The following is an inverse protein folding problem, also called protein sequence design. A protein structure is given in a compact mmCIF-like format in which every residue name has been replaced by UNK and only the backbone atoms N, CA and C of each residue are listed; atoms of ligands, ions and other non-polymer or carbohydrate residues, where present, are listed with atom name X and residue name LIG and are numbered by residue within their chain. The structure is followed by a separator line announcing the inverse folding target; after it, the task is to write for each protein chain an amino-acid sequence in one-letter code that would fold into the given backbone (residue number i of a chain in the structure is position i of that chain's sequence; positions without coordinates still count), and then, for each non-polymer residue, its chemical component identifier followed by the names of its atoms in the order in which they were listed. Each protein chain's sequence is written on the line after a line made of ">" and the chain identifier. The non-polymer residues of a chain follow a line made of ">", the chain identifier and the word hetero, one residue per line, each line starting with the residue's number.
data_IF_903466588533
#
_entry.id   IF_903466588533
#
_cell.length_a   1.000
_cell.length_b   1.000
_cell.length_c   1.000
_cell.angle_alpha   90.00
_cell.angle_beta   90.00
_cell.angle_gamma   90.00
#
_symmetry.space_group_name_H-M   'P 1'
#
loop_
_entity.id
_entity.type
_entity.pdbx_description
1 polymer ?
#
# COMPACT_ATOMS: atom_id res chain seq x y z
N UNK A 1 23.36 -11.31 38.59
CA UNK A 1 22.39 -10.55 37.84
C UNK A 1 21.98 -10.96 36.57
N UNK A 2 20.53 -11.64 36.03
CA UNK A 2 20.33 -11.93 34.79
C UNK A 2 19.68 -11.45 33.95
N UNK A 3 20.25 -10.75 32.97
CA UNK A 3 19.64 -9.50 31.84
C UNK A 3 18.73 -10.43 31.13
N UNK A 4 17.18 -10.23 31.67
CA UNK A 4 16.16 -10.41 30.57
C UNK A 4 16.22 -9.97 29.58
N UNK A 5 16.76 -10.20 28.28
CA UNK A 5 16.50 -9.79 26.80
C UNK A 5 15.24 -9.35 26.87
N UNK A 6 14.41 -8.34 26.39
CA UNK A 6 13.45 -8.43 25.90
C UNK A 6 13.51 -8.29 24.56
N UNK A 7 13.18 -9.37 23.57
CA UNK A 7 13.22 -9.43 22.51
C UNK A 7 11.88 -8.84 21.85
N UNK A 8 11.87 -7.49 22.00
CA UNK A 8 10.66 -6.69 21.12
C UNK A 8 10.44 -7.13 19.73
N UNK A 9 9.99 -8.23 19.80
CA UNK A 9 9.12 -8.75 18.14
C UNK A 9 8.47 -7.20 17.59
N UNK A 10 8.99 -6.61 17.03
CA UNK A 10 7.94 -5.79 16.13
C UNK A 10 6.77 -6.52 15.57
N UNK A 11 5.22 -5.51 15.37
CA UNK A 11 4.42 -6.60 15.46
C UNK A 11 4.51 -6.49 13.43
N UNK A 12 4.02 -8.07 13.18
CA UNK A 12 4.10 -8.66 11.54
C UNK A 12 3.45 -7.29 11.22
N UNK A 13 4.80 -7.12 10.10
CA UNK A 13 4.16 -6.56 8.75
C UNK A 13 3.20 -6.61 8.05
N UNK A 14 2.72 -6.47 7.53
CA UNK A 14 1.41 -6.94 6.44
C UNK A 14 1.49 -6.43 5.42
N UNK A 15 1.46 -7.45 4.05
CA UNK A 15 1.66 -6.65 2.81
C UNK A 15 0.59 -5.49 2.03
N UNK A 16 0.94 -5.14 1.97
CA UNK A 16 -0.43 -4.19 1.15
C UNK A 16 -1.16 -5.31 -0.14
N UNK A 17 -1.75 -5.52 -0.19
CA UNK A 17 -2.41 -6.29 -1.12
C UNK A 17 -2.94 -5.48 -2.41
N UNK A 18 -3.33 -4.14 -2.49
CA UNK A 18 -3.88 -3.17 -3.43
C UNK A 18 -2.71 -2.60 -4.52
N UNK A 19 -1.18 -2.81 -3.33
CA UNK A 19 -0.08 -3.27 -4.41
C UNK A 19 0.54 -4.13 -4.43
N UNK A 20 0.31 -5.00 -4.15
CA UNK A 20 1.25 -6.23 -4.14
C UNK A 20 2.58 -6.16 -3.34
N UNK A 21 2.57 -5.30 -2.44
CA UNK A 21 4.06 -4.76 -1.49
C UNK A 21 4.55 -3.78 -2.23
N UNK A 22 3.91 -3.16 -3.72
CA UNK A 22 5.14 -2.32 -3.87
C UNK A 22 5.35 -1.20 -3.24
N UNK A 23 3.82 -0.46 -2.69
CA UNK A 23 3.52 1.07 -2.68
C UNK A 23 2.95 1.89 -3.80
N UNK A 24 2.99 0.94 -4.77
CA UNK A 24 2.73 2.27 -6.29
C UNK A 24 2.17 0.69 -6.72
N UNK A 25 0.52 1.61 -7.76
CA UNK A 25 0.20 1.01 -8.45
C UNK A 25 -0.09 1.66 -10.35
N UNK A 26 0.17 1.37 -11.27
CA UNK A 26 0.38 0.86 -12.40
C UNK A 26 -1.14 1.40 -12.38
N UNK A 27 -1.30 2.43 -12.75
CA UNK A 27 -2.79 3.26 -13.81
C UNK A 27 -3.02 3.39 -14.95
N UNK A 28 -3.75 2.30 -15.45
CA UNK A 28 -3.83 2.12 -17.14
C UNK A 28 -5.29 3.03 -17.29
N UNK A 29 -6.02 3.69 -16.98
CA UNK A 29 -6.85 4.63 -16.76
C UNK A 29 -7.12 5.82 -16.28
N UNK A 30 -5.48 6.51 -15.63
CA UNK A 30 -5.84 7.91 -15.76
C UNK A 30 -6.52 8.74 -16.82
N UNK A 31 -7.65 8.89 -16.85
CA UNK A 31 -8.80 9.49 -17.84
C UNK A 31 -8.61 11.46 -17.30
N UNK A 32 -7.64 11.97 -18.14
CA UNK A 32 -7.59 13.24 -17.97
C UNK A 32 -9.18 13.56 -18.60
N UNK A 33 -10.56 13.42 -18.07
CA UNK A 33 -11.54 14.02 -17.93
C UNK A 33 -12.61 13.79 -19.24
N UNK A 34 -12.35 13.45 -20.64
CA UNK A 34 -13.50 13.88 -21.76
C UNK A 34 -12.68 12.47 -22.72
N UNK A 35 -11.86 11.60 -22.68
CA UNK A 35 -11.58 10.34 -24.04
C UNK A 35 -11.76 9.54 -23.03
N UNK A 36 -12.94 8.48 -23.76
CA UNK A 36 -12.96 7.48 -23.20
C UNK A 36 -12.18 6.36 -24.24
N UNK A 37 -11.77 6.51 -25.41
CA UNK A 37 -10.65 6.31 -25.84
C UNK A 37 -9.03 6.26 -25.64
N UNK A 38 -8.77 7.49 -25.33
CA UNK A 38 -7.14 7.77 -24.90
C UNK A 38 -6.73 6.88 -23.95
N UNK A 39 -5.68 5.76 -24.34
CA UNK A 39 -5.23 5.54 -23.40
C UNK A 39 -3.90 5.87 -23.29
N UNK A 40 -3.76 6.62 -22.44
CA UNK A 40 -3.23 7.61 -21.84
C UNK A 40 -1.67 6.28 -21.64
N UNK A 41 -0.34 6.97 -21.92
CA UNK A 41 0.56 6.88 -21.01
C UNK A 41 0.36 6.03 -19.49
N UNK A 42 0.33 4.78 -19.38
CA UNK A 42 0.33 3.78 -18.12
C UNK A 42 1.23 5.17 -17.04
N UNK A 43 0.27 5.37 -16.02
CA UNK A 43 0.95 6.62 -15.11
C UNK A 43 1.05 5.20 -13.67
N UNK A 44 2.34 5.36 -13.09
CA UNK A 44 2.68 5.24 -11.56
C UNK A 44 2.23 6.18 -10.61
N UNK A 45 1.40 5.80 -9.83
CA UNK A 45 0.84 6.18 -8.68
C UNK A 45 0.77 5.59 -7.45
N UNK A 46 0.67 6.23 -6.44
CA UNK A 46 0.39 5.89 -5.53
C UNK A 46 -0.25 4.91 -4.72
N UNK A 47 -0.05 3.79 -3.82
CA UNK A 47 -1.27 3.16 -3.45
C UNK A 47 -1.94 3.44 -2.28
N UNK A 48 -3.08 3.98 -2.48
CA UNK A 48 -3.79 4.58 -1.56
C UNK A 48 -4.08 3.58 -0.07
N UNK A 49 -4.35 2.59 -0.28
CA UNK A 49 -4.20 1.62 0.56
C UNK A 49 -3.54 1.07 1.53
N UNK A 50 -2.10 1.77 1.43
CA UNK A 50 -1.17 1.76 2.43
C UNK A 50 -0.40 2.70 2.32
N UNK A 51 -0.72 4.05 1.85
CA UNK A 51 -0.11 5.61 2.00
C UNK A 51 1.08 5.17 0.93
N UNK A 52 1.41 4.76 -0.02
CA UNK A 52 2.70 4.52 -1.03
C UNK A 52 3.80 3.47 0.18
N UNK A 53 3.62 2.92 1.05
CA UNK A 53 4.57 2.52 1.75
C UNK A 53 4.68 0.88 1.70
N UNK A 54 3.66 0.39 1.02
CA UNK A 54 3.68 -1.10 0.60
C UNK A 54 3.42 -2.35 1.33
N UNK A 55 3.36 -1.64 2.56
CA UNK A 55 3.04 -2.52 4.06
C UNK A 55 2.26 -1.76 4.91
N UNK A 56 1.28 -2.34 5.60
CA UNK A 56 0.52 -1.73 6.92
C UNK A 56 0.95 -2.34 7.99
N UNK A 57 0.87 -1.97 9.49
CA UNK A 57 1.19 -2.58 10.71
C UNK A 57 -0.03 -3.47 11.06
N UNK A 58 -0.97 -3.52 10.87
CA UNK A 58 -1.92 -4.41 11.08
C UNK A 58 -3.17 -5.28 9.90
N UNK A 59 -4.25 -5.54 9.76
CA UNK A 59 -4.78 -5.92 8.75
C UNK A 59 -6.23 -4.82 8.90
N UNK A 60 -6.63 -4.48 10.11
CA UNK A 60 -7.62 -3.39 10.35
C UNK A 60 -7.42 -1.89 9.84
N UNK A 61 -6.45 -1.91 9.47
CA UNK A 61 -5.96 -0.40 8.85
C UNK A 61 -6.33 -0.59 7.27
N UNK A 62 -6.26 -1.97 6.76
CA UNK A 62 -7.09 -1.84 5.31
C UNK A 62 -8.36 -1.50 5.13
N UNK A 63 -9.12 -1.61 6.12
CA UNK A 63 -10.44 -2.00 6.12
C UNK A 63 -11.02 -0.48 5.95
N UNK A 64 -11.92 -0.29 5.45
CA UNK A 64 -12.63 1.26 4.90
C UNK A 64 -13.15 1.92 6.30
N UNK A 65 -12.76 2.50 6.83
CA UNK A 65 -13.16 3.37 8.02
C UNK A 65 -12.93 2.92 9.68
N UNK A 66 -12.25 2.46 9.88
CA UNK A 66 -11.09 2.44 10.99
C UNK A 66 -10.13 3.51 11.49
#
# INVERSE_FOLDING_TARGET
>A
MAHRSAAASLPPLVICWGCDGMGRVVNRYAHDGDCALCWGEPVTVECQDCDGRGQVRDWESLLPGA
#
